data_IF_213352199275
#
_entry.id   IF_213352199275
#
_cell.length_a   1.000
_cell.length_b   1.000
_cell.length_c   1.000
_cell.angle_alpha   90.00
_cell.angle_beta   90.00
_cell.angle_gamma   90.00
#
_symmetry.space_group_name_H-M   'P 1'
#
loop_
_entity.id
_entity.type
_entity.pdbx_description
1 polymer ?
#
# COMPACT_ATOMS: atom_id res chain seq x y z
N UNK A 1 -46.81 58.05 -37.21
CA UNK A 1 -47.00 59.21 -35.92
C UNK A 1 -46.66 57.39 -35.09
N UNK A 2 -46.32 57.48 -33.95
CA UNK A 2 -46.29 56.52 -33.00
C UNK A 2 -45.41 54.83 -33.56
N UNK A 3 -45.00 54.04 -32.66
CA UNK A 3 -44.36 53.79 -31.76
C UNK A 3 -45.18 52.52 -30.81
N UNK A 4 -44.98 52.06 -30.28
CA UNK A 4 -43.90 51.41 -30.02
C UNK A 4 -44.30 49.72 -29.18
N UNK A 5 -42.99 48.68 -28.88
CA UNK A 5 -41.86 48.77 -28.35
C UNK A 5 -41.54 47.20 -28.20
N UNK A 6 -40.25 47.42 -28.87
CA UNK A 6 -39.61 46.08 -28.34
C UNK A 6 -39.32 45.63 -26.89
N UNK A 7 -39.30 44.29 -26.59
CA UNK A 7 -39.46 43.57 -25.38
C UNK A 7 -38.13 42.43 -25.35
N UNK A 8 -36.89 42.67 -25.78
CA UNK A 8 -35.82 42.00 -25.39
C UNK A 8 -34.62 42.28 -23.39
N UNK A 9 -34.66 40.72 -23.41
CA UNK A 9 -33.40 41.21 -22.59
C UNK A 9 -33.59 41.06 -20.64
N UNK A 10 -34.48 40.16 -20.50
CA UNK A 10 -34.30 39.96 -18.85
C UNK A 10 -34.47 38.33 -18.67
N UNK A 11 -33.54 37.59 -19.22
CA UNK A 11 -32.79 36.55 -18.68
C UNK A 11 -31.87 36.01 -18.77
N UNK A 12 -30.74 36.67 -18.58
CA UNK A 12 -29.35 36.41 -18.79
C UNK A 12 -28.71 36.39 -17.76
N UNK A 13 -28.55 37.51 -16.66
CA UNK A 13 -27.94 37.93 -15.70
C UNK A 13 -28.54 36.83 -14.07
N UNK A 14 -30.11 36.30 -14.06
CA UNK A 14 -29.88 35.60 -12.95
C UNK A 14 -29.42 33.69 -13.04
N UNK A 15 -29.60 33.69 -14.29
CA UNK A 15 -29.02 32.06 -14.90
C UNK A 15 -27.90 31.84 -14.87
N UNK A 16 -26.59 33.22 -14.80
CA UNK A 16 -25.12 33.38 -14.14
C UNK A 16 -24.92 33.13 -13.35
N UNK A 17 -25.86 33.54 -12.52
CA UNK A 17 -26.14 33.62 -10.84
C UNK A 17 -25.89 32.32 -10.72
N UNK A 18 -27.00 31.65 -11.12
CA UNK A 18 -27.06 30.59 -10.49
C UNK A 18 -26.08 28.94 -11.17
N UNK A 19 -25.47 29.74 -12.10
CA UNK A 19 -24.49 28.87 -12.73
C UNK A 19 -22.78 28.97 -12.13
N UNK A 20 -22.65 30.39 -11.38
CA UNK A 20 -21.94 30.43 -10.47
C UNK A 20 -21.81 29.89 -9.18
N UNK A 21 -22.68 29.81 -8.94
CA UNK A 21 -23.29 29.26 -7.27
C UNK A 21 -23.11 27.41 -7.54
N UNK A 22 -23.35 26.78 -8.37
CA UNK A 22 -22.76 25.42 -8.69
C UNK A 22 -21.19 25.37 -8.96
N UNK A 23 -20.95 25.05 -8.13
CA UNK A 23 -19.25 25.10 -7.86
C UNK A 23 -19.23 23.74 -8.41
N UNK A 24 -19.29 23.07 -10.11
CA UNK A 24 -19.06 22.17 -10.27
C UNK A 24 -17.31 21.70 -10.50
N UNK A 25 -16.85 20.69 -9.95
CA UNK A 25 -15.56 20.73 -9.67
C UNK A 25 -15.02 20.31 -11.18
N UNK A 26 -13.68 21.03 -11.91
CA UNK A 26 -13.31 21.22 -13.46
C UNK A 26 -12.58 20.53 -13.48
N UNK A 27 -11.72 19.89 -12.37
CA UNK A 27 -10.46 19.38 -12.36
C UNK A 27 -10.18 18.60 -11.18
N UNK A 28 -9.58 17.60 -11.20
CA UNK A 28 -9.09 16.77 -10.00
C UNK A 28 -8.69 17.19 -8.91
N UNK A 29 -8.24 18.24 -8.72
CA UNK A 29 -7.85 19.27 -7.44
C UNK A 29 -9.23 19.62 -6.52
N UNK A 30 -9.67 20.41 -7.78
CA UNK A 30 -11.20 21.01 -6.94
C UNK A 30 -12.24 19.96 -6.62
N UNK A 31 -11.74 18.24 -6.99
CA UNK A 31 -12.71 17.31 -6.66
C UNK A 31 -12.43 16.92 -5.32
N UNK A 32 -11.30 16.94 -5.05
CA UNK A 32 -10.75 16.11 -3.76
C UNK A 32 -10.89 17.60 -2.90
N UNK A 33 -11.07 18.67 -3.17
CA UNK A 33 -11.31 19.88 -2.48
C UNK A 33 -12.63 19.72 -1.48
N UNK A 34 -13.65 19.36 -2.62
CA UNK A 34 -15.28 19.11 -2.65
C UNK A 34 -15.28 17.82 -1.59
N UNK A 35 -14.52 17.07 -1.90
CA UNK A 35 -15.08 15.93 -1.12
C UNK A 35 -14.48 16.05 0.22
N UNK A 36 -13.29 16.65 0.78
CA UNK A 36 -12.45 16.83 2.06
C UNK A 36 -13.98 18.03 2.61
N UNK A 37 -14.29 18.83 1.98
CA UNK A 37 -15.61 19.98 1.99
C UNK A 37 -16.84 19.28 3.05
N UNK A 38 -17.08 17.62 2.10
CA UNK A 38 -18.11 17.61 2.28
C UNK A 38 -17.53 16.18 3.90
N UNK A 39 -16.45 16.02 4.03
CA UNK A 39 -15.73 15.21 5.25
C UNK A 39 -15.94 16.29 6.27
N UNK A 40 -15.85 17.29 6.37
CA UNK A 40 -15.88 18.23 7.17
C UNK A 40 -17.15 18.82 7.50
N UNK A 41 -18.38 18.85 6.51
CA UNK A 41 -19.31 18.82 6.80
C UNK A 41 -20.02 17.43 6.90
N UNK A 42 -19.16 16.18 7.60
CA UNK A 42 -20.08 15.14 8.05
C UNK A 42 -20.62 14.46 7.00
N UNK A 43 -20.71 14.55 5.89
CA UNK A 43 -21.54 13.67 5.05
C UNK A 43 -20.85 12.99 4.26
N UNK A 44 -19.26 12.94 4.56
CA UNK A 44 -18.22 11.72 4.20
C UNK A 44 -18.22 11.48 6.02
N UNK A 45 -17.33 9.78 6.25
CA UNK A 45 -16.81 9.91 7.44
C UNK A 45 -14.97 9.81 6.48
N UNK A 46 -13.74 9.48 7.80
CA UNK A 46 -12.56 9.44 7.08
C UNK A 46 -12.21 8.11 6.52
N UNK A 47 -12.88 7.44 6.65
CA UNK A 47 -12.34 6.01 5.78
C UNK A 47 -13.26 5.73 3.98
N UNK A 48 -14.52 6.60 4.13
CA UNK A 48 -15.10 6.84 2.59
C UNK A 48 -13.84 8.26 1.93
N UNK A 49 -14.07 8.86 2.73
CA UNK A 49 -12.95 10.23 2.22
C UNK A 49 -11.74 8.78 1.61
N UNK A 50 -10.87 8.40 2.47
CA UNK A 50 -9.54 7.95 2.30
C UNK A 50 -9.79 6.91 1.01
N UNK A 51 -10.93 6.07 0.95
CA UNK A 51 -11.22 5.10 -0.10
C UNK A 51 -11.36 5.52 -1.70
N UNK A 52 -11.94 6.86 -1.31
CA UNK A 52 -12.27 8.19 -2.72
C UNK A 52 -11.02 8.93 -3.23
N UNK A 53 -10.43 9.30 -2.34
CA UNK A 53 -8.72 9.45 -2.69
C UNK A 53 -8.08 8.53 -3.25
N UNK A 54 -7.59 7.33 -2.78
CA UNK A 54 -7.29 6.37 -3.14
C UNK A 54 -7.15 5.61 -4.85
N UNK A 55 -8.87 5.34 -4.67
CA UNK A 55 -9.50 4.91 -5.86
C UNK A 55 -9.00 6.04 -7.15
N UNK A 56 -9.02 7.32 -6.78
CA UNK A 56 -8.79 8.71 -7.86
C UNK A 56 -7.29 8.18 -8.20
N UNK A 57 -6.50 8.11 -7.48
CA UNK A 57 -4.75 8.07 -7.30
C UNK A 57 -4.22 6.54 -8.21
N UNK A 58 -5.17 5.62 -7.79
CA UNK A 58 -4.85 4.32 -8.89
C UNK A 58 -5.26 4.11 -10.29
N UNK A 59 -5.92 5.34 -10.81
CA UNK A 59 -5.86 5.71 -12.03
C UNK A 59 -4.46 6.14 -12.82
N UNK A 60 -3.25 6.78 -11.97
CA UNK A 60 -2.10 7.51 -12.74
C UNK A 60 -1.25 6.81 -11.67
N UNK A 61 -1.01 6.00 -11.20
CA UNK A 61 -0.13 5.01 -10.83
C UNK A 61 0.10 3.73 -12.06
N UNK A 62 1.06 3.29 -11.76
CA UNK A 62 1.91 2.06 -12.15
C UNK A 62 2.58 1.07 -11.50
N UNK A 63 2.15 -0.20 -12.40
CA UNK A 63 2.82 -1.54 -11.63
C UNK A 63 4.09 -1.42 -11.01
N UNK A 64 5.35 -0.72 -11.43
CA UNK A 64 6.61 -0.32 -11.23
C UNK A 64 6.18 0.49 -9.84
N UNK A 65 5.39 1.38 -9.58
CA UNK A 65 5.34 2.12 -8.25
C UNK A 65 4.80 1.17 -7.02
N UNK A 66 4.36 -0.02 -7.24
CA UNK A 66 3.84 -0.64 -6.26
C UNK A 66 4.16 -2.00 -6.00
N UNK A 67 5.36 -2.61 -7.19
CA UNK A 67 5.65 -3.87 -7.22
C UNK A 67 6.53 -4.57 -6.51
N UNK A 68 6.32 -5.76 -5.59
CA UNK A 68 7.27 -6.16 -5.30
C UNK A 68 8.35 -6.88 -5.68
N UNK A 69 10.01 -6.07 -5.49
CA UNK A 69 11.16 -6.21 -6.69
C UNK A 69 11.45 -8.07 -6.58
N UNK A 70 12.27 -8.03 -7.63
CA UNK A 70 12.43 -9.42 -7.91
C UNK A 70 14.06 -9.66 -6.79
N UNK A 71 14.29 -9.05 -6.12
CA UNK A 71 15.23 -9.27 -5.01
C UNK A 71 14.75 -9.32 -3.59
N UNK A 72 13.38 -9.28 -3.68
CA UNK A 72 12.40 -9.78 -2.45
C UNK A 72 11.40 -10.29 -2.96
N UNK A 73 11.28 -11.31 -3.67
CA UNK A 73 10.46 -12.36 -4.20
C UNK A 73 10.69 -13.27 -3.48
N UNK A 74 10.03 -14.15 -2.82
CA UNK A 74 10.36 -14.85 -2.24
C UNK A 74 9.65 -16.67 -3.17
N UNK A 75 10.30 -17.14 -3.86
CA UNK A 75 10.29 -17.81 -5.05
C UNK A 75 10.80 -19.30 -4.81
N UNK A 76 9.80 -20.34 -5.33
CA UNK A 76 10.39 -22.32 -5.27
C UNK A 76 10.92 -22.16 -6.52
N UNK A 77 11.83 -22.87 -6.02
CA UNK A 77 12.62 -24.16 -7.54
C UNK A 77 11.69 -25.00 -7.66
N UNK A 78 11.69 -25.09 -8.99
CA UNK A 78 11.01 -26.51 -9.77
C UNK A 78 12.10 -27.63 -9.31
N UNK A 79 12.66 -28.07 -8.63
CA UNK A 79 13.59 -28.94 -8.46
C UNK A 79 13.72 -29.30 -6.76
N UNK A 80 13.01 -28.19 -5.98
CA UNK A 80 13.00 -28.43 -4.72
C UNK A 80 11.99 -29.39 -4.31
N UNK A 81 12.47 -30.10 -3.23
CA UNK A 81 11.05 -31.06 -2.37
C UNK A 81 10.46 -30.31 -1.94
N UNK A 82 9.64 -31.08 -1.64
CA UNK A 82 8.43 -30.34 -0.33
C UNK A 82 9.39 -30.33 1.05
N UNK A 83 10.43 -31.02 1.37
CA UNK A 83 10.70 -30.79 2.43
C UNK A 83 11.98 -29.60 2.58
N UNK A 84 12.06 -29.52 1.58
CA UNK A 84 13.10 -28.15 1.29
C UNK A 84 12.49 -26.67 1.09
N UNK A 85 11.37 -26.44 0.39
CA UNK A 85 10.94 -25.61 0.06
C UNK A 85 9.23 -25.07 1.19
N UNK A 86 9.20 -26.24 1.84
CA UNK A 86 7.61 -25.84 2.45
C UNK A 86 8.13 -24.80 4.41
N UNK A 87 9.35 -25.28 4.60
CA UNK A 87 10.07 -24.34 5.43
C UNK A 87 9.32 -22.70 4.92
N UNK A 88 9.99 -22.47 4.09
CA UNK A 88 10.05 -21.06 3.49
C UNK A 88 8.24 -20.51 3.25
N UNK A 89 7.59 -21.99 2.94
CA UNK A 89 6.30 -21.24 2.68
C UNK A 89 5.66 -21.24 3.82
N UNK A 90 6.12 -22.00 4.85
CA UNK A 90 5.51 -21.59 6.67
C UNK A 90 5.65 -20.45 7.23
N UNK A 91 7.22 -19.90 6.92
CA UNK A 91 7.76 -18.62 7.31
C UNK A 91 7.28 -17.05 6.51
N UNK A 92 6.75 -17.41 5.43
CA UNK A 92 6.19 -16.09 4.59
C UNK A 92 5.11 -16.21 5.10
N UNK A 93 4.07 -17.19 5.06
CA UNK A 93 2.79 -17.34 5.00
C UNK A 93 1.99 -17.24 3.67
N UNK A 94 2.52 -16.60 3.07
CA UNK A 94 1.60 -16.32 1.33
C UNK A 94 1.27 -17.18 0.70
N UNK A 95 -0.08 -17.04 0.14
CA UNK A 95 -1.03 -17.07 -0.40
C UNK A 95 -0.95 -18.12 -1.81
N UNK A 96 0.57 -17.67 -2.72
CA UNK A 96 1.03 -17.76 -3.78
C UNK A 96 2.27 -17.66 -3.99
N UNK A 97 3.03 -18.49 -4.47
CA UNK A 97 4.51 -18.28 -5.14
C UNK A 97 4.91 -18.50 -6.40
N UNK A 98 5.94 -17.68 -6.61
CA UNK A 98 6.50 -17.49 -7.95
C UNK A 98 6.85 -19.40 -8.31
N UNK A 99 7.17 -20.32 -9.22
CA UNK A 99 7.82 -21.49 -9.07
C UNK A 99 8.83 -21.15 -10.50
N UNK A 100 9.88 -21.35 -9.93
CA UNK A 100 11.29 -21.02 -10.54
C UNK A 100 12.10 -22.03 -11.69
N UNK A 101 12.42 -22.01 -12.30
CA UNK A 101 13.07 -23.22 -13.15
C UNK A 101 14.46 -23.11 -12.69
N UNK A 102 15.65 -22.41 -14.02
CA UNK A 102 17.06 -22.75 -13.74
C UNK A 102 17.64 -21.07 -13.17
N UNK A 103 16.69 -19.90 -13.66
CA UNK A 103 16.98 -19.11 -13.14
C UNK A 103 15.81 -17.96 -12.90
N UNK A 104 15.75 -16.86 -12.28
CA UNK A 104 14.78 -16.28 -11.24
C UNK A 104 13.98 -15.47 -12.89
N UNK A 105 14.57 -15.42 -13.78
CA UNK A 105 13.71 -15.12 -15.03
C UNK A 105 12.90 -15.83 -15.70
N UNK A 106 13.44 -17.53 -15.33
CA UNK A 106 12.66 -18.82 -16.11
C UNK A 106 11.54 -18.86 -14.64
N UNK A 107 10.11 -18.09 -14.86
CA UNK A 107 9.02 -18.40 -13.96
C UNK A 107 7.95 -19.67 -14.43
N UNK A 108 8.39 -20.50 -14.43
CA UNK A 108 7.66 -21.40 -14.85
C UNK A 108 6.02 -21.52 -14.37
N UNK A 109 5.49 -20.63 -13.88
CA UNK A 109 3.98 -20.71 -13.25
C UNK A 109 3.76 -20.44 -11.55
N UNK A 110 2.75 -20.56 -11.20
CA UNK A 110 2.40 -20.13 -9.93
C UNK A 110 1.91 -21.14 -8.89
N UNK A 111 2.41 -21.90 -7.88
CA UNK A 111 1.61 -22.34 -7.15
C UNK A 111 0.63 -21.33 -6.29
N UNK A 112 -0.06 -22.08 -5.62
CA UNK A 112 -1.08 -22.16 -4.42
C UNK A 112 -0.66 -22.73 -3.21
N UNK A 113 -0.46 -22.37 -1.90
CA UNK A 113 -0.59 -22.74 -0.98
C UNK A 113 -1.27 -23.85 -0.61
N UNK A 114 -2.32 -23.38 -0.38
CA UNK A 114 -3.43 -24.01 -0.38
C UNK A 114 -3.61 -26.01 -0.81
N UNK A 115 -3.04 -25.49 -2.43
CA UNK A 115 -3.20 -27.00 -3.45
C UNK A 115 -1.99 -27.77 -2.71
N UNK A 116 -0.70 -27.29 -2.28
CA UNK A 116 -0.46 -28.11 -0.91
C UNK A 116 -0.96 -29.10 -0.12
N UNK A 117 -1.70 -28.89 0.31
CA UNK A 117 -2.81 -29.55 1.33
C UNK A 117 -3.15 -30.51 1.29
N UNK A 118 -3.40 -31.39 0.12
CA UNK A 118 -3.23 -32.76 -0.57
C UNK A 118 -2.33 -33.75 0.33
N UNK A 119 -0.62 -32.96 0.42
CA UNK A 119 -0.02 -33.31 0.88
C UNK A 119 0.29 -34.06 1.93
N UNK A 120 -0.63 -33.30 3.20
CA UNK A 120 -1.01 -33.73 4.33
C UNK A 120 -0.70 -35.33 4.79
N UNK A 121 -2.49 -35.88 3.64
CA UNK A 121 -2.91 -37.19 3.03
C UNK A 121 -2.28 -38.61 2.16
N UNK A 122 -0.96 -37.87 1.67
CA UNK A 122 -0.35 -38.84 1.19
C UNK A 122 1.21 -39.58 1.99
N UNK A 123 0.76 -40.94 2.24
CA UNK A 123 1.50 -41.43 2.76
C UNK A 123 3.05 -42.00 1.90
N UNK A 124 4.27 -41.92 2.37
CA UNK A 124 5.18 -41.63 1.80
C UNK A 124 5.82 -42.96 0.91
N UNK A 125 4.94 -42.50 -0.26
CA UNK A 125 5.54 -43.11 -1.37
C UNK A 125 5.24 -42.98 -2.83
N UNK A 126 3.99 -41.90 -2.70
CA UNK A 126 3.93 -40.62 -3.95
C UNK A 126 5.00 -40.06 -4.63
N UNK A 127 5.07 -40.21 -5.57
CA UNK A 127 6.33 -38.80 -6.53
C UNK A 127 5.30 -37.24 -6.44
N UNK A 128 5.84 -36.60 -5.90
CA UNK A 128 5.47 -35.43 -5.73
C UNK A 128 5.90 -34.68 -6.95
N UNK A 129 5.10 -34.09 -8.05
CA UNK A 129 6.14 -33.09 -8.83
C UNK A 129 5.47 -31.89 -8.80
N UNK A 130 6.18 -30.69 -8.67
CA UNK A 130 5.55 -29.57 -8.29
C UNK A 130 4.97 -28.80 -9.86
N UNK A 131 5.32 -29.73 -10.49
CA UNK A 131 4.14 -29.27 -12.12
C UNK A 131 3.03 -29.21 -12.70
N UNK A 132 2.38 -30.31 -11.86
CA UNK A 132 1.40 -30.90 -11.35
C UNK A 132 0.20 -29.75 -10.55
N UNK A 133 0.97 -29.36 -9.88
CA UNK A 133 0.00 -27.62 -9.12
C UNK A 133 0.62 -26.78 -9.57
N UNK A 134 1.00 -26.12 -10.80
CA UNK A 134 1.67 -24.89 -11.35
C UNK A 134 0.32 -24.45 -12.25
N UNK A 135 -0.39 -23.16 -11.73
CA UNK A 135 -1.09 -22.68 -12.46
C UNK A 135 -0.16 -21.78 -13.41
N UNK A 136 -0.58 -21.50 -14.58
CA UNK A 136 -0.07 -19.80 -15.60
C UNK A 136 0.27 -19.02 -14.73
N UNK A 137 1.66 -18.44 -14.87
CA UNK A 137 1.69 -16.87 -14.43
C UNK A 137 1.27 -16.09 -15.70
N UNK A 138 0.45 -15.47 -15.01
CA UNK A 138 0.29 -13.94 -15.83
C UNK A 138 1.64 -13.20 -15.82
N UNK A 139 2.24 -12.50 -17.12
CA UNK A 139 2.93 -11.32 -17.36
C UNK A 139 2.37 -10.15 -17.89
N UNK A 140 2.96 -8.91 -17.14
CA UNK A 140 2.53 -7.81 -17.55
C UNK A 140 4.12 -6.39 -17.45
N UNK A 141 4.14 -5.52 -18.13
CA UNK A 141 5.06 -4.97 -17.96
C UNK A 141 4.49 -3.64 -17.06
N UNK A 142 6.20 -3.25 -15.98
CA UNK A 142 6.64 -2.18 -15.86
C UNK A 142 5.56 -0.97 -15.32
N UNK A 143 4.86 -0.69 -16.90
CA UNK A 143 4.52 0.70 -17.53
C UNK A 143 2.72 0.67 -17.11
N UNK A 144 2.28 -0.38 -17.15
CA UNK A 144 1.20 -0.73 -16.97
C UNK A 144 0.05 0.23 -16.18
N UNK A 145 -0.55 0.40 -16.12
CA UNK A 145 -1.38 1.56 -15.29
C UNK A 145 -1.99 0.27 -13.93
N UNK A 146 -2.84 0.45 -12.82
CA UNK A 146 -2.92 -0.46 -11.84
C UNK A 146 -4.55 -0.56 -11.55
N UNK A 147 -5.12 0.93 -12.84
CA UNK A 147 -6.60 0.89 -13.02
C UNK A 147 -6.80 -0.54 -13.91
N UNK A 148 -6.02 -0.68 -15.18
CA UNK A 148 -5.85 -1.50 -15.82
C UNK A 148 -5.67 -3.12 -15.19
N UNK A 149 -4.70 -2.90 -14.71
CA UNK A 149 -4.32 -4.31 -13.82
C UNK A 149 -6.14 -4.99 -13.02
N UNK A 150 -6.25 -4.16 -12.01
CA UNK A 150 -7.07 -4.38 -11.52
C UNK A 150 -8.50 -5.04 -11.76
N UNK A 151 -8.25 -4.17 -13.61
CA UNK A 151 -9.50 -5.13 -14.05
C UNK A 151 -9.15 -6.13 -14.45
N UNK A 152 -8.51 -6.82 -14.78
CA UNK A 152 -7.51 -7.51 -15.53
C UNK A 152 -7.52 -9.03 -14.31
N UNK A 153 -7.29 -8.51 -13.49
CA UNK A 153 -7.53 -9.22 -12.05
C UNK A 153 -8.67 -9.98 -11.61
N UNK A 154 -9.52 -8.68 -11.50
CA UNK A 154 -11.31 -9.07 -11.50
C UNK A 154 -11.90 -9.83 -12.88
N UNK A 155 -11.56 -9.68 -13.85
CA UNK A 155 -12.05 -10.66 -15.13
C UNK A 155 -11.95 -11.71 -15.26
N UNK A 156 -10.30 -12.23 -14.59
CA UNK A 156 -9.84 -13.08 -15.36
C UNK A 156 -9.71 -13.81 -13.69
N UNK A 157 -9.74 -13.80 -12.92
CA UNK A 157 -9.59 -14.36 -11.24
C UNK A 157 -8.12 -14.67 -11.00
N UNK A 158 -7.38 -13.45 -11.72
CA UNK A 158 -6.05 -14.17 -11.02
C UNK A 158 -5.87 -13.10 -10.15
N UNK A 159 -4.68 -13.45 -9.12
CA UNK A 159 -4.74 -12.41 -7.73
C UNK A 159 -2.79 -11.93 -7.82
N UNK A 160 -1.95 -12.46 -8.96
CA UNK A 160 -0.69 -12.34 -8.68
C UNK A 160 -0.51 -12.13 -10.45
N UNK A 161 0.38 -11.62 -11.18
CA UNK A 161 1.22 -11.60 -12.34
C UNK A 161 2.72 -11.07 -11.57
N UNK A 162 3.52 -11.53 -12.49
CA UNK A 162 4.93 -11.30 -13.05
C UNK A 162 5.30 -10.48 -13.88
N UNK A 163 6.21 -9.66 -12.95
CA UNK A 163 6.46 -8.12 -13.88
C UNK A 163 7.69 -8.13 -14.70
N UNK A 164 7.53 -8.05 -15.83
CA UNK A 164 8.73 -7.41 -17.05
C UNK A 164 9.32 -6.43 -16.88
N UNK A 165 10.66 -6.22 -17.29
CA UNK A 165 11.29 -5.22 -17.64
C UNK A 165 11.29 -4.85 -19.40
N UNK A 166 12.08 -3.95 -19.98
CA UNK A 166 11.79 -3.88 -21.29
C UNK A 166 12.80 -4.99 -21.88
N UNK A 167 13.74 -5.47 -21.58
CA UNK A 167 14.20 -6.32 -21.87
C UNK A 167 14.13 -7.87 -21.80
N UNK A 168 12.63 -8.50 -21.19
CA UNK A 168 12.03 -9.71 -21.37
C UNK A 168 12.24 -10.01 -19.68
N UNK A 169 13.25 -9.82 -18.86
CA UNK A 169 13.66 -9.89 -17.59
C UNK A 169 12.45 -10.12 -16.43
N UNK A 170 12.57 -10.64 -15.61
CA UNK A 170 11.84 -10.51 -14.41
C UNK A 170 12.08 -9.53 -13.20
N UNK A 171 11.42 -8.26 -13.06
CA UNK A 171 11.52 -7.10 -12.67
C UNK A 171 10.78 -7.16 -11.18
N UNK A 172 9.78 -8.54 -11.10
CA UNK A 172 9.15 -8.41 -9.79
C UNK A 172 8.06 -9.49 -9.71
N UNK A 173 7.35 -9.35 -8.93
CA UNK A 173 5.87 -9.60 -9.15
C UNK A 173 4.50 -8.34 -8.63
N UNK A 174 3.25 -8.73 -8.75
CA UNK A 174 2.49 -7.58 -8.08
C UNK A 174 0.98 -8.29 -8.33
N UNK A 175 0.09 -7.99 -6.79
CA UNK A 175 -0.96 -8.94 -6.62
C UNK A 175 -1.78 -7.78 -6.84
N UNK A 176 -3.32 -8.88 -6.13
CA UNK A 176 -4.04 -7.86 -6.53
C UNK A 176 -4.59 -7.14 -5.17
N UNK A 177 -3.82 -7.94 -4.01
CA UNK A 177 -3.99 -7.31 -2.44
C UNK A 177 -3.37 -5.85 -2.65
N UNK A 178 -2.26 -5.75 -3.27
CA UNK A 178 -0.98 -5.08 -3.35
C UNK A 178 -1.87 -3.48 -4.13
N UNK A 179 -2.87 -3.82 -5.26
CA UNK A 179 -3.77 -2.70 -5.96
C UNK A 179 -4.95 -2.20 -4.87
N UNK A 180 -5.53 -3.21 -4.27
CA UNK A 180 -6.30 -2.62 -2.95
C UNK A 180 -6.11 -2.03 -1.82
N UNK A 181 -4.64 -2.09 -1.32
CA UNK A 181 -3.98 -1.44 -0.26
C UNK A 181 -3.96 -0.06 -1.12
N UNK A 182 -3.70 0.85 -2.36
CA UNK A 182 -3.69 1.70 -2.98
C UNK A 182 -4.91 2.59 -3.44
N UNK A 183 -6.11 1.56 -3.08
CA UNK A 183 -7.09 2.24 -2.99
C UNK A 183 -7.98 2.42 -0.94
N UNK A 184 -7.72 0.99 -0.23
CA UNK A 184 -7.95 1.24 0.78
C UNK A 184 -7.63 1.61 1.90
N UNK A 185 -5.92 1.99 1.63
CA UNK A 185 -5.04 1.94 2.52
C UNK A 185 -4.54 0.37 3.17
N UNK A 186 -3.81 0.68 3.62
CA UNK A 186 -3.63 -0.61 5.59
C UNK A 186 -5.32 -0.85 5.88
N UNK A 187 -5.72 -1.75 5.56
CA UNK A 187 -6.93 -2.30 6.15
C UNK A 187 -6.63 -2.74 7.33
N UNK A 188 -7.00 -1.38 8.66
CA UNK A 188 -6.82 -1.83 10.44
C UNK A 188 -8.23 -3.22 10.45
N UNK A 189 -7.73 -3.95 11.29
CA UNK A 189 -8.16 -4.97 11.71
C UNK A 189 -8.94 -5.10 12.87
N UNK A 190 -10.58 -5.72 12.52
CA UNK A 190 -11.37 -5.45 13.44
C UNK A 190 -11.46 -5.69 14.56
N UNK A 191 -10.36 -5.53 15.53
CA UNK A 191 -9.75 -5.77 16.41
C UNK A 191 -9.51 -4.30 17.68
N UNK A 192 -8.90 -3.36 16.89
CA UNK A 192 -8.27 -2.19 17.44
C UNK A 192 -9.18 -1.28 17.90
N UNK A 193 -10.08 -1.06 19.18
CA UNK A 193 -10.73 -0.36 19.74
C UNK A 193 -10.14 0.44 20.61
N UNK A 194 -8.72 0.77 20.04
CA UNK A 194 -7.85 1.67 20.99
C UNK A 194 -6.89 2.58 19.89
N UNK A 195 -7.98 3.35 18.87
CA UNK A 195 -7.26 4.04 18.03
C UNK A 195 -6.76 5.20 18.41
N UNK A 196 -7.05 5.78 19.44
CA UNK A 196 -6.40 7.08 19.92
C UNK A 196 -4.87 7.17 20.38
N UNK A 197 -4.50 6.08 21.01
CA UNK A 197 -2.68 6.19 20.92
C UNK A 197 -1.54 6.20 19.89
N UNK A 198 -1.33 7.06 20.36
CA UNK A 198 0.17 7.48 19.42
C UNK A 198 1.29 6.40 19.23
N UNK A 199 0.97 5.55 20.79
CA UNK A 199 1.92 4.84 20.84
C UNK A 199 1.31 3.29 21.18
N UNK A 200 1.55 2.30 20.65
CA UNK A 200 0.80 1.36 21.00
C UNK A 200 2.53 0.01 21.29
N UNK A 201 2.18 -0.44 22.73
CA UNK A 201 3.38 -1.96 22.78
C UNK A 201 3.21 -2.91 21.61
N UNK A 202 4.07 -3.62 21.51
CA UNK A 202 4.03 -4.72 20.91
C UNK A 202 4.49 -6.45 21.72
N UNK A 203 4.05 -7.39 21.72
CA UNK A 203 4.26 -8.39 22.11
C UNK A 203 5.60 -9.43 22.32
N UNK A 204 6.62 -8.32 21.19
CA UNK A 204 7.87 -8.53 21.18
C UNK A 204 8.71 -7.67 22.41
N UNK A 205 8.40 -6.59 22.93
CA UNK A 205 8.33 -5.65 23.63
C UNK A 205 9.14 -4.13 22.40
N UNK A 206 8.84 -4.43 21.78
CA UNK A 206 8.84 -2.64 21.00
C UNK A 206 7.73 -2.20 20.75
N UNK A 207 7.82 -1.00 20.21
CA UNK A 207 6.50 -0.23 20.41
C UNK A 207 5.89 0.35 18.67
N UNK A 208 5.16 0.09 18.39
CA UNK A 208 4.65 0.42 17.41
C UNK A 208 4.05 2.65 17.34
N UNK A 209 4.85 3.25 16.93
CA UNK A 209 4.34 4.91 16.94
C UNK A 209 3.80 5.43 15.53
N UNK A 210 2.96 5.97 15.94
CA UNK A 210 2.29 6.70 14.88
C UNK A 210 3.74 7.74 14.44
N UNK A 211 4.01 8.62 13.30
CA UNK A 211 4.72 9.51 12.86
C UNK A 211 4.37 11.03 13.54
N UNK A 212 2.89 11.23 13.60
CA UNK A 212 2.76 12.35 14.07
C UNK A 212 2.66 12.22 15.70
N UNK A 213 2.91 11.61 16.39
CA UNK A 213 3.63 11.37 17.35
C UNK A 213 4.79 12.80 17.88
N UNK A 214 3.76 13.77 19.15
CA UNK A 214 4.44 14.62 19.58
C UNK A 214 5.65 14.31 20.61
N UNK A 215 7.05 15.14 20.48
CA UNK A 215 7.97 14.57 21.11
C UNK A 215 7.44 14.70 22.61
N UNK A 216 7.21 15.85 22.69
CA UNK A 216 6.54 15.90 24.50
C UNK A 216 6.04 14.62 24.70
N UNK A 217 4.76 14.32 24.25
CA UNK A 217 4.69 12.79 24.29
C UNK A 217 5.06 11.27 24.31
N UNK A 218 6.36 11.83 23.74
CA UNK A 218 6.79 10.44 23.33
C UNK A 218 7.76 10.88 24.61
N UNK A 219 8.73 11.81 24.78
CA UNK A 219 9.42 11.76 26.21
C UNK A 219 8.84 11.58 27.11
N UNK A 220 7.23 11.69 27.67
CA UNK A 220 6.54 11.42 29.05
C UNK A 220 6.95 9.82 28.90
N UNK A 221 6.42 9.35 27.73
CA UNK A 221 6.06 7.99 27.54
C UNK A 221 7.16 6.69 27.60
N UNK A 222 8.42 7.26 27.21
CA UNK A 222 9.54 6.86 27.18
C UNK A 222 10.74 6.95 27.84
N UNK A 223 10.56 8.12 28.89
CA UNK A 223 11.20 8.52 30.27
C UNK A 223 12.47 9.03 28.79
N UNK A 224 12.36 9.80 28.15
CA UNK A 224 13.24 10.32 27.32
C UNK A 224 13.31 11.78 27.32
N UNK A 225 14.97 12.42 26.46
CA UNK A 225 15.52 13.92 26.62
C UNK A 225 15.50 14.24 25.43
N UNK A 226 14.81 13.96 24.37
CA UNK A 226 14.64 14.70 22.92
C UNK A 226 13.92 15.73 23.23
N UNK A 227 14.72 16.86 22.24
CA UNK A 227 14.19 18.16 22.16
C UNK A 227 13.06 18.34 21.13
N UNK A 228 11.88 18.90 21.90
CA UNK A 228 10.35 19.86 21.30
C UNK A 228 10.95 20.70 20.61
N UNK A 229 11.91 21.62 21.12
CA UNK A 229 12.12 22.96 20.68
C UNK A 229 12.40 22.78 19.38
N UNK A 230 13.29 21.24 18.78
CA UNK A 230 14.02 21.55 17.65
C UNK A 230 12.85 20.98 16.55
N UNK A 231 12.18 20.02 17.26
CA UNK A 231 11.29 18.50 16.38
C UNK A 231 10.12 19.02 16.93
N UNK A 232 8.82 19.26 16.39
CA UNK A 232 7.27 18.98 16.66
C UNK A 232 7.26 17.61 16.67
N UNK A 233 7.93 16.39 16.15
CA UNK A 233 6.85 14.94 16.11
C UNK A 233 8.27 14.37 15.91
N UNK A 234 7.61 12.69 16.44
CA UNK A 234 8.52 11.94 15.94
C UNK A 234 9.34 11.54 14.50
N UNK A 235 8.37 11.92 13.76
CA UNK A 235 8.52 11.48 12.24
C UNK A 235 9.38 12.64 11.38
N UNK A 236 9.25 13.67 12.54
CA UNK A 236 10.60 14.97 12.10
C UNK A 236 11.89 14.64 12.53
N UNK A 237 11.36 14.55 13.67
CA UNK A 237 13.42 13.90 14.43
C UNK A 237 13.77 12.41 13.34
N UNK A 238 13.17 11.64 12.97
CA UNK A 238 13.22 10.16 12.46
C UNK A 238 13.91 10.75 11.00
N UNK A 239 13.76 11.65 10.37
CA UNK A 239 13.39 12.36 9.12
C UNK A 239 15.02 13.25 9.28
N UNK A 240 14.94 13.90 10.31
CA UNK A 240 16.09 14.82 10.10
C UNK A 240 17.39 13.99 10.59
N UNK A 241 17.37 12.98 11.31
CA UNK A 241 18.69 11.93 11.65
C UNK A 241 18.63 11.12 10.25
N UNK A 242 17.97 10.93 9.20
CA UNK A 242 18.39 10.17 7.84
C UNK A 242 19.23 11.33 7.13
N UNK A 243 18.20 12.57 7.24
CA UNK A 243 18.71 13.53 6.11
C UNK A 243 17.82 13.71 4.57
N UNK A 244 17.33 12.54 4.80
CA UNK A 244 16.03 12.45 3.56
C UNK A 244 15.12 12.12 4.12
N UNK A 245 13.75 11.61 3.26
CA UNK A 245 12.75 11.05 3.50
C UNK A 245 12.97 9.73 3.26
N UNK A 246 13.07 8.68 3.84
CA UNK A 246 13.51 7.31 4.29
C UNK A 246 12.25 6.58 3.87
N UNK A 247 12.27 5.06 3.41
CA UNK A 247 11.60 4.23 2.69
C UNK A 247 11.30 3.15 3.97
N UNK A 248 10.20 2.27 3.94
CA UNK A 248 9.76 1.15 4.10
C UNK A 248 11.21 0.28 4.77
N UNK A 249 11.54 0.12 5.59
CA UNK A 249 12.24 -1.24 6.14
C UNK A 249 13.73 -0.39 6.37
N UNK A 250 14.00 1.13 5.83
CA UNK A 250 15.30 1.79 6.49
C UNK A 250 14.98 1.93 8.06
N UNK A 251 16.37 1.99 8.60
CA UNK A 251 16.34 1.83 9.72
C UNK A 251 17.77 2.64 10.28
N UNK A 252 17.34 3.55 11.76
CA UNK A 252 18.56 4.54 12.15
C UNK A 252 18.35 4.59 13.85
N UNK A 253 19.08 5.06 14.56
CA UNK A 253 19.76 4.40 15.81
C UNK A 253 19.75 6.21 16.27
N UNK A 254 19.10 6.79 17.40
CA UNK A 254 18.93 7.91 18.00
C UNK A 254 18.52 7.51 19.48
N UNK A 255 19.93 8.37 20.46
CA UNK A 255 19.96 8.56 21.30
C UNK A 255 19.87 6.30 22.00
N UNK A 256 18.51 6.14 22.85
CA UNK A 256 18.67 4.75 23.15
C UNK A 256 17.69 4.29 22.35
N UNK A 257 17.41 3.87 21.40
CA UNK A 257 16.17 3.79 20.65
C UNK A 257 16.96 3.69 18.85
N UNK A 258 16.37 2.10 18.41
CA UNK A 258 16.42 1.60 16.93
C UNK A 258 15.13 1.98 16.25
N UNK A 259 15.11 3.42 15.32
CA UNK A 259 13.62 3.28 14.72
C UNK A 259 13.79 2.62 13.22
N UNK A 260 12.72 1.53 12.73
CA UNK A 260 12.90 0.82 11.70
C UNK A 260 11.31 1.95 10.92
N UNK A 261 11.41 2.19 9.79
CA UNK A 261 10.55 2.67 9.03
C UNK A 261 9.56 1.31 9.05
N UNK A 262 8.10 1.83 9.01
CA UNK A 262 7.18 0.56 8.70
C UNK A 262 6.17 1.45 7.37
N UNK A 263 5.65 2.56 7.82
CA UNK A 263 4.74 2.84 6.21
C UNK A 263 5.32 4.50 6.09
N UNK A 264 5.85 4.75 5.04
CA UNK A 264 5.82 6.41 4.62
C UNK A 264 5.52 6.20 3.24
N UNK A 265 4.91 7.21 2.89
CA UNK A 265 5.15 7.78 1.18
C UNK A 265 5.83 8.85 0.50
N UNK A 266 5.28 9.08 -0.48
CA UNK A 266 6.29 10.32 -1.01
C UNK A 266 6.91 11.57 -0.62
N UNK A 267 5.79 12.33 0.80
CA UNK A 267 6.61 13.07 1.29
C UNK A 267 6.63 13.08 2.64
N UNK A 268 6.12 11.98 3.52
CA UNK A 268 6.61 11.81 4.88
C UNK A 268 6.03 10.48 5.53
N UNK A 269 6.78 9.89 6.72
CA UNK A 269 6.60 8.97 7.04
C UNK A 269 4.99 8.97 7.99
N UNK A 270 5.15 7.86 8.09
CA UNK A 270 3.37 7.33 8.53
C UNK A 270 3.49 6.92 9.58
N UNK A 271 4.28 5.54 9.77
CA UNK A 271 3.89 4.67 10.81
C UNK A 271 6.08 3.72 11.04
N UNK A 272 6.04 3.72 12.25
CA UNK A 272 7.75 3.68 12.97
C UNK A 272 7.66 2.21 13.70
N UNK A 273 8.22 1.58 13.48
CA UNK A 273 8.73 0.54 14.87
C UNK A 273 9.72 1.23 15.39
N UNK A 274 9.79 1.17 16.42
CA UNK A 274 10.86 1.51 17.53
C UNK A 274 11.17 0.23 18.47
N UNK A 275 12.53 0.02 18.56
CA UNK A 275 13.12 -0.95 19.81
C UNK A 275 14.21 -0.67 20.62
N UNK A 276 13.59 -0.41 22.25
CA UNK A 276 14.49 0.11 22.79
C UNK A 276 15.72 -0.74 22.14
N UNK A 277 16.85 -0.28 22.42
CA UNK A 277 18.55 -0.57 22.59
C UNK A 277 18.69 -0.64 23.97
N UNK A 278 19.46 -2.47 24.49
CA UNK A 278 19.55 -2.45 25.75
C UNK A 278 20.90 -1.67 26.05
N UNK A 279 21.51 -1.04 27.21
CA UNK A 279 22.56 -0.65 27.45
C UNK A 279 23.20 -1.58 28.46
#
# INVERSE_FOLDING_TARGET
>A
MSEDRSSSGQKSWLGKLTQAFAHEPKNRQELLELLREAHQNKLLDSEALAIVEGAIQVADLQVRDIMVPRSQMISIKATQTPREFLPSVLDSAHSRYPVIGESHDDVMGVLLAKDLLPLILKENGDSFNIKDLLRPATFVPESKRLNVLLREFRANHNHMAIVIDEYGGVAGLVTIEDVLEQIVGDIEDEHDVEEDSYIKPLPSGDFLIKALTPIENFNEFFDSEFSDDEFDTVGGLVMSAFGHLPKRNEITEIGAYRFRILNADSRRIHLLRLTPIPR
#
